data_IF_094835068972
#
_entry.id   IF_094835068972
#
_cell.length_a   1.000
_cell.length_b   1.000
_cell.length_c   1.000
_cell.angle_alpha   90.00
_cell.angle_beta   90.00
_cell.angle_gamma   90.00
#
_symmetry.space_group_name_H-M   'P 1'
#
loop_
_entity.id
_entity.type
_entity.pdbx_description
1 polymer ?
#
# COMPACT_ATOMS: atom_id res chain seq x y z
N UNK A 1 27.03 43.46 -16.71
CA UNK A 1 26.60 42.50 -15.33
C UNK A 1 25.23 42.74 -15.11
N UNK A 2 24.00 43.73 -15.72
CA UNK A 2 22.80 43.64 -15.39
C UNK A 2 21.79 42.71 -16.22
N UNK A 3 22.84 42.03 -17.02
CA UNK A 3 21.72 41.52 -18.88
C UNK A 3 21.56 39.81 -18.04
N UNK A 4 22.87 39.28 -17.50
CA UNK A 4 22.64 37.82 -17.10
C UNK A 4 21.80 37.58 -16.25
N UNK A 5 21.25 37.95 -15.25
CA UNK A 5 20.33 37.74 -13.97
C UNK A 5 18.70 37.50 -14.87
N UNK A 6 18.23 38.19 -15.87
CA UNK A 6 17.56 38.67 -16.70
C UNK A 6 17.14 37.24 -17.21
N UNK A 7 18.35 36.76 -17.91
CA UNK A 7 17.89 35.47 -18.74
C UNK A 7 18.13 34.50 -17.66
N UNK A 8 18.28 34.15 -16.71
CA UNK A 8 18.61 33.09 -15.77
C UNK A 8 17.27 33.38 -15.09
N UNK A 9 16.18 34.59 -14.69
CA UNK A 9 14.78 34.21 -14.23
C UNK A 9 13.86 33.69 -15.30
N UNK A 10 14.30 34.21 -16.44
CA UNK A 10 13.27 33.67 -17.73
C UNK A 10 13.28 32.36 -17.76
N UNK A 11 14.26 31.94 -17.78
CA UNK A 11 14.84 30.41 -17.73
C UNK A 11 14.23 29.36 -16.72
N UNK A 12 13.88 30.12 -15.70
CA UNK A 12 13.02 29.84 -13.90
C UNK A 12 11.40 29.43 -14.14
N UNK A 13 10.77 30.61 -15.06
CA UNK A 13 9.34 30.55 -15.10
C UNK A 13 9.13 29.52 -16.45
N UNK A 14 9.62 28.87 -17.43
CA UNK A 14 9.25 27.61 -18.40
C UNK A 14 9.54 26.49 -18.01
N UNK A 15 9.57 26.17 -16.55
CA UNK A 15 9.49 24.97 -15.59
C UNK A 15 8.46 24.62 -15.06
N UNK A 16 7.25 25.75 -15.25
CA UNK A 16 6.45 25.79 -14.25
C UNK A 16 5.08 25.47 -14.96
N UNK A 17 5.00 25.23 -16.44
CA UNK A 17 4.38 25.03 -17.16
C UNK A 17 3.78 23.57 -16.93
N UNK A 18 2.61 23.24 -15.28
CA UNK A 18 1.96 21.94 -15.06
C UNK A 18 1.65 21.20 -16.48
N UNK A 19 1.96 20.02 -16.72
CA UNK A 19 1.05 19.52 -17.45
C UNK A 19 -0.56 19.70 -17.42
N UNK A 20 -1.58 19.81 -19.25
CA UNK A 20 -2.56 20.21 -19.29
C UNK A 20 -3.23 18.95 -18.96
N UNK A 21 -2.99 18.03 -17.99
CA UNK A 21 -4.00 17.53 -17.32
C UNK A 21 -5.59 18.13 -17.13
N UNK A 22 -6.25 17.56 -17.63
CA UNK A 22 -7.74 17.88 -17.38
C UNK A 22 -8.26 17.12 -16.72
N UNK A 23 -8.68 17.56 -15.25
CA UNK A 23 -9.59 17.00 -14.21
C UNK A 23 -10.53 17.42 -14.91
N UNK A 24 -11.38 15.81 -15.08
CA UNK A 24 -12.85 15.94 -15.52
C UNK A 24 -13.32 15.73 -14.62
N UNK A 25 -14.28 16.72 -14.03
CA UNK A 25 -14.64 17.31 -13.04
C UNK A 25 -15.83 16.08 -12.99
N UNK A 26 -15.92 15.25 -12.17
CA UNK A 26 -16.69 14.42 -11.68
C UNK A 26 -18.34 14.98 -11.88
N UNK A 27 -19.26 13.91 -12.70
CA UNK A 27 -20.88 14.72 -12.46
C UNK A 27 -21.36 14.52 -10.74
N UNK A 28 -21.98 15.22 -10.40
CA UNK A 28 -22.31 15.21 -8.79
C UNK A 28 -23.09 13.95 -8.59
N UNK A 29 -23.70 13.54 -9.52
CA UNK A 29 -24.66 12.14 -9.36
C UNK A 29 -23.60 10.95 -8.91
N UNK A 30 -22.27 11.30 -9.95
CA UNK A 30 -21.42 9.84 -9.82
C UNK A 30 -20.50 10.00 -8.61
N UNK A 31 -20.27 11.17 -7.97
CA UNK A 31 -19.47 11.74 -6.66
C UNK A 31 -21.04 11.18 -5.68
N UNK A 32 -22.03 11.41 -5.45
CA UNK A 32 -22.81 10.91 -4.64
C UNK A 32 -23.31 9.33 -4.80
N UNK A 33 -23.31 8.57 -6.06
CA UNK A 33 -23.22 7.46 -6.10
C UNK A 33 -22.00 6.62 -5.45
N UNK A 34 -20.38 7.13 -5.22
CA UNK A 34 -19.41 6.62 -4.83
C UNK A 34 -19.21 6.77 -3.05
N UNK A 35 -20.14 8.20 -3.19
CA UNK A 35 -19.98 8.69 -1.10
C UNK A 35 -21.34 7.28 -0.87
N UNK A 36 -22.34 6.77 -1.08
CA UNK A 36 -23.21 5.91 -0.55
C UNK A 36 -22.76 4.54 -0.62
N UNK A 37 -21.53 4.09 -1.33
CA UNK A 37 -20.89 2.63 -1.30
C UNK A 37 -20.02 2.64 -0.38
N UNK A 38 -18.94 4.01 -0.37
CA UNK A 38 -17.87 3.95 0.93
C UNK A 38 -18.77 4.38 2.24
N UNK A 39 -19.95 4.58 2.77
CA UNK A 39 -20.82 4.77 3.54
C UNK A 39 -21.53 3.10 4.07
N UNK A 40 -21.81 2.07 2.79
CA UNK A 40 -22.14 0.77 3.32
C UNK A 40 -21.29 0.22 4.09
N UNK A 41 -20.21 0.05 3.21
CA UNK A 41 -18.87 -0.31 3.82
C UNK A 41 -18.59 -0.01 4.96
N UNK A 42 -18.51 1.25 5.15
CA UNK A 42 -18.25 1.90 6.82
C UNK A 42 -18.91 1.07 7.67
N UNK A 43 -20.43 1.00 7.49
CA UNK A 43 -21.19 0.40 8.50
C UNK A 43 -21.23 -0.69 8.29
N UNK A 44 -20.43 -2.21 8.06
CA UNK A 44 -20.52 -3.12 7.86
C UNK A 44 -19.23 -3.52 8.87
N UNK A 45 -18.23 -2.33 8.63
CA UNK A 45 -17.05 -2.43 9.92
C UNK A 45 -17.87 -2.53 10.91
N UNK A 46 -18.75 -1.60 11.59
CA UNK A 46 -19.12 -1.14 12.88
C UNK A 46 -19.61 -2.46 13.40
N UNK A 47 -19.18 -3.61 13.10
CA UNK A 47 -20.42 -4.88 13.74
C UNK A 47 -19.35 -5.79 14.63
N UNK A 48 -18.05 -5.30 13.94
CA UNK A 48 -16.51 -5.92 15.03
C UNK A 48 -16.38 -6.51 16.42
N UNK A 49 -17.03 -5.42 17.44
CA UNK A 49 -17.43 -5.93 18.56
C UNK A 49 -17.27 -7.14 19.10
N UNK A 50 -18.51 -8.18 19.02
CA UNK A 50 -18.02 -9.50 19.68
C UNK A 50 -16.93 -10.25 19.28
N UNK A 51 -15.97 -10.15 17.80
CA UNK A 51 -14.74 -10.45 17.28
C UNK A 51 -13.61 -9.77 18.20
N UNK A 52 -13.54 -8.73 18.44
CA UNK A 52 -12.72 -7.94 18.98
C UNK A 52 -12.87 -8.45 20.90
N UNK A 53 -13.90 -8.75 21.12
CA UNK A 53 -13.83 -9.49 22.78
C UNK A 53 -13.03 -10.83 22.78
N UNK A 54 -13.61 -11.62 21.96
CA UNK A 54 -13.56 -13.04 21.62
C UNK A 54 -11.72 -12.95 21.39
N UNK A 55 -11.08 -12.05 20.53
CA UNK A 55 -9.37 -11.81 20.82
C UNK A 55 -8.89 -11.31 21.55
N UNK A 56 -9.32 -10.63 22.43
CA UNK A 56 -8.62 -10.20 23.88
C UNK A 56 -8.86 -11.00 24.62
N UNK A 57 -9.71 -12.13 24.77
CA UNK A 57 -9.77 -13.27 25.86
C UNK A 57 -9.02 -14.09 25.14
N UNK A 58 -8.53 -14.83 23.94
CA UNK A 58 -7.87 -15.64 23.36
C UNK A 58 -6.52 -14.73 23.89
N UNK A 59 -6.07 -13.49 23.35
CA UNK A 59 -4.82 -12.89 23.68
C UNK A 59 -4.07 -13.13 25.71
N UNK A 60 -5.41 -12.85 25.89
CA UNK A 60 -4.92 -13.07 27.85
C UNK A 60 -4.59 -14.56 27.98
N UNK A 61 -5.51 -16.10 27.46
CA UNK A 61 -4.78 -17.03 27.32
C UNK A 61 -3.11 -17.59 27.09
N UNK A 62 -3.51 -16.89 25.63
CA UNK A 62 -2.02 -17.26 25.31
C UNK A 62 -0.44 -16.78 25.81
N UNK A 63 -0.92 -15.03 26.51
CA UNK A 63 0.39 -14.90 27.27
C UNK A 63 0.01 -15.71 29.05
N UNK A 64 -0.82 -16.34 29.43
CA UNK A 64 -0.34 -17.15 30.78
C UNK A 64 0.05 -18.60 29.91
N UNK A 65 0.40 -18.77 29.00
CA UNK A 65 1.32 -20.26 28.72
C UNK A 65 2.72 -20.07 27.69
N UNK A 66 2.83 -18.96 27.50
CA UNK A 66 4.85 -18.85 26.94
C UNK A 66 5.38 -18.91 28.13
N UNK A 67 5.68 -19.58 28.68
CA UNK A 67 7.12 -19.75 29.50
C UNK A 67 7.69 -21.64 29.57
N UNK A 68 8.14 -21.77 27.80
CA UNK A 68 9.52 -22.14 27.79
C UNK A 68 9.85 -22.16 25.83
N UNK A 69 10.97 -22.45 25.75
CA UNK A 69 11.70 -22.80 24.63
C UNK A 69 11.75 -22.27 23.27
N UNK A 70 13.02 -21.57 23.47
CA UNK A 70 13.35 -21.33 21.78
C UNK A 70 14.71 -22.33 21.67
N UNK A 71 14.38 -22.92 20.53
CA UNK A 71 15.72 -23.75 20.01
C UNK A 71 15.76 -23.59 18.31
N UNK A 72 16.85 -22.44 17.99
CA UNK A 72 16.85 -22.57 16.59
C UNK A 72 17.71 -23.58 15.94
N UNK A 73 16.48 -23.97 15.07
CA UNK A 73 17.79 -25.30 13.65
C UNK A 73 17.84 -24.68 12.24
N UNK A 74 19.07 -24.63 11.73
CA UNK A 74 19.69 -23.93 10.71
C UNK A 74 19.29 -25.31 9.46
N UNK A 75 18.83 -24.85 8.37
CA UNK A 75 18.90 -25.72 7.12
C UNK A 75 19.17 -25.37 5.89
N UNK A 76 20.12 -25.97 5.23
CA UNK A 76 20.74 -25.47 3.94
C UNK A 76 20.24 -24.41 2.86
N UNK A 77 19.95 -23.64 2.63
CA UNK A 77 19.01 -22.62 2.16
C UNK A 77 19.35 -22.82 0.56
N UNK A 78 19.03 -23.90 -0.39
CA UNK A 78 17.98 -24.30 -1.44
C UNK A 78 17.52 -22.27 -1.59
N UNK A 79 17.45 -21.82 -2.49
CA UNK A 79 17.46 -20.02 -2.66
C UNK A 79 15.71 -20.39 -2.25
N UNK A 80 15.31 -19.72 -1.03
CA UNK A 80 13.76 -20.61 -0.90
C UNK A 80 12.93 -19.39 -1.86
N UNK A 81 11.61 -20.09 -1.94
CA UNK A 81 10.62 -19.76 -2.89
C UNK A 81 10.75 -17.87 -1.94
N UNK A 82 10.41 -17.37 -3.51
CA UNK A 82 10.10 -15.38 -3.01
C UNK A 82 9.18 -15.32 -2.35
N UNK A 83 7.80 -16.56 -2.30
CA UNK A 83 6.88 -16.57 -1.44
C UNK A 83 6.78 -17.18 -0.17
N UNK A 84 6.75 -16.15 1.09
CA UNK A 84 6.60 -16.71 2.07
C UNK A 84 4.97 -16.69 2.75
N UNK A 85 4.61 -17.77 3.12
CA UNK A 85 3.39 -17.93 3.54
C UNK A 85 2.84 -17.24 5.41
N UNK A 86 3.91 -16.52 5.47
CA UNK A 86 4.11 -16.04 7.34
C UNK A 86 4.84 -14.44 7.07
N UNK A 87 3.92 -13.70 7.36
CA UNK A 87 5.33 -12.49 7.82
C UNK A 87 6.74 -12.59 8.82
N UNK A 88 7.38 -12.55 8.27
CA UNK A 88 8.78 -13.23 8.92
C UNK A 88 9.10 -11.66 10.26
N UNK A 89 8.57 -10.94 10.02
CA UNK A 89 9.44 -9.56 11.23
C UNK A 89 7.88 -9.17 11.94
N UNK A 90 7.72 -9.23 13.21
CA UNK A 90 6.74 -8.69 13.90
C UNK A 90 6.84 -7.26 14.57
N UNK A 91 7.97 -6.37 13.88
CA UNK A 91 7.90 -5.39 14.88
C UNK A 91 6.61 -4.44 14.36
N UNK A 92 6.15 -4.40 15.36
CA UNK A 92 4.72 -3.68 15.45
C UNK A 92 4.27 -1.93 15.89
N UNK A 93 4.83 -1.77 14.96
CA UNK A 93 5.03 0.05 14.71
C UNK A 93 4.21 0.64 13.36
N UNK A 94 3.94 1.78 13.58
CA UNK A 94 2.76 2.29 12.23
C UNK A 94 4.51 2.94 11.72
N UNK A 95 4.21 2.25 10.32
CA UNK A 95 5.17 2.60 8.89
C UNK A 95 4.81 3.90 8.38
N UNK A 96 5.77 4.93 8.55
CA UNK A 96 5.92 6.35 8.33
C UNK A 96 5.02 6.53 6.81
N UNK A 97 4.28 7.39 6.84
CA UNK A 97 3.43 8.05 5.91
C UNK A 97 4.06 8.82 5.03
N UNK A 98 4.09 8.85 3.61
CA UNK A 98 4.78 9.54 2.81
C UNK A 98 3.49 10.36 1.95
N UNK A 99 4.01 11.42 0.89
CA UNK A 99 3.38 12.01 -0.13
C UNK A 99 3.03 11.44 -1.08
N UNK A 100 1.77 10.68 -1.51
CA UNK A 100 1.97 10.21 -2.88
C UNK A 100 2.08 10.99 -4.42
N UNK A 101 1.85 12.18 -4.14
CA UNK A 101 2.68 12.32 -5.37
C UNK A 101 1.80 12.95 -6.32
N UNK A 102 1.90 13.33 -7.97
CA UNK A 102 1.23 13.88 -9.01
C UNK A 102 0.69 12.95 -10.20
N UNK A 103 1.04 11.52 -10.00
CA UNK A 103 1.03 9.99 -10.78
C UNK A 103 0.10 9.46 -10.37
N UNK A 104 -0.57 9.75 -9.47
CA UNK A 104 -1.47 8.73 -9.00
C UNK A 104 -2.96 8.65 -9.90
N UNK A 105 -3.43 7.28 -9.88
CA UNK A 105 -4.81 7.45 -11.14
C UNK A 105 -5.30 6.41 -10.56
N UNK A 106 -6.77 6.79 -9.87
CA UNK A 106 -7.59 6.20 -9.93
C UNK A 106 -8.48 4.88 -10.56
N UNK A 107 -8.95 3.87 -10.10
CA UNK A 107 -9.57 2.71 -10.80
C UNK A 107 -8.86 2.32 -11.96
N UNK A 108 -7.32 1.56 -11.85
CA UNK A 108 -6.71 0.76 -13.07
C UNK A 108 -7.10 -1.14 -12.27
N UNK A 109 -6.03 -1.38 -13.51
CA UNK A 109 -6.91 -2.82 -13.58
C UNK A 109 -5.79 -3.58 -12.19
N UNK A 110 -6.52 -4.77 -11.32
CA UNK A 110 -6.44 -5.72 -10.47
C UNK A 110 -5.43 -6.32 -11.23
N UNK A 111 -4.13 -6.92 -11.02
CA UNK A 111 -2.89 -7.47 -11.29
C UNK A 111 -1.50 -7.89 -10.29
N UNK A 112 -1.29 -9.00 -10.90
CA UNK A 112 -0.14 -8.90 -9.72
C UNK A 112 1.50 -8.92 -10.71
N UNK A 113 1.28 -8.74 -12.01
CA UNK A 113 2.43 -8.62 -12.65
C UNK A 113 2.36 -7.16 -13.45
N UNK A 114 3.60 -6.41 -12.63
CA UNK A 114 3.61 -5.34 -13.59
C UNK A 114 4.40 -4.77 -15.09
N UNK A 115 5.41 -6.15 -15.46
CA UNK A 115 6.15 -6.58 -16.09
C UNK A 115 5.92 -5.85 -17.82
N UNK A 116 4.76 -6.23 -18.17
CA UNK A 116 3.98 -6.24 -19.37
C UNK A 116 5.40 -6.10 -20.55
N UNK A 117 5.63 -5.68 -21.16
CA UNK A 117 6.63 -5.60 -21.93
C UNK A 117 7.95 -4.67 -21.77
N UNK A 118 7.84 -4.12 -21.13
CA UNK A 118 9.15 -3.61 -20.28
C UNK A 118 10.58 -3.96 -20.13
N UNK A 119 11.75 -3.47 -20.43
CA UNK A 119 13.03 -4.25 -20.35
C UNK A 119 13.53 -4.06 -19.29
N UNK A 120 13.83 -4.90 -18.51
CA UNK A 120 14.54 -4.95 -16.95
C UNK A 120 14.75 -6.05 -16.49
N UNK A 121 15.11 -5.78 -15.31
CA UNK A 121 15.43 -6.79 -13.91
C UNK A 121 14.18 -7.30 -13.17
N UNK A 122 13.49 -8.57 -13.39
CA UNK A 122 12.34 -9.05 -12.85
C UNK A 122 13.15 -8.59 -11.16
N UNK A 123 11.52 -8.30 -10.61
CA UNK A 123 11.67 -7.85 -9.46
C UNK A 123 10.43 -8.59 -8.98
N UNK A 124 10.65 -9.44 -7.76
CA UNK A 124 9.26 -9.84 -6.87
C UNK A 124 9.29 -9.63 -5.52
N UNK A 125 8.14 -8.45 -5.30
CA UNK A 125 8.05 -8.15 -4.31
C UNK A 125 6.19 -8.96 -3.32
N UNK A 126 7.08 -9.81 -2.03
CA UNK A 126 6.34 -9.93 -1.45
C UNK A 126 5.71 -8.94 -0.28
N UNK A 127 4.28 -8.34 -0.12
CA UNK A 127 4.23 -7.07 0.93
C UNK A 127 3.20 -8.03 1.68
N UNK A 128 3.25 -8.08 2.91
CA UNK A 128 2.69 -8.31 4.43
C UNK A 128 2.16 -7.07 5.25
N UNK A 129 1.17 -7.12 5.00
CA UNK A 129 0.28 -6.19 6.09
C UNK A 129 -0.06 -6.60 7.48
N UNK A 130 0.67 -5.84 8.54
CA UNK A 130 0.30 -5.79 9.97
C UNK A 130 -0.72 -4.69 10.71
N UNK A 131 -2.35 -5.19 11.06
CA UNK A 131 -2.29 -4.00 11.80
C UNK A 131 -2.28 -3.74 13.32
N UNK A 132 -1.52 -2.44 13.44
CA UNK A 132 -0.63 -1.94 14.44
C UNK A 132 -1.42 -1.83 15.88
N UNK A 133 -2.82 -2.18 15.45
CA UNK A 133 -3.63 -2.48 16.69
C UNK A 133 -3.86 -3.52 17.37
N UNK A 134 -3.92 -4.93 16.77
CA UNK A 134 -4.05 -6.15 17.11
C UNK A 134 -2.30 -6.84 17.04
N UNK A 135 -1.49 -6.18 16.18
CA UNK A 135 -0.24 -6.35 15.72
C UNK A 135 -0.35 -8.26 14.97
N UNK A 136 -1.23 -8.18 14.30
CA UNK A 136 -1.43 -9.39 13.66
C UNK A 136 -1.65 -9.25 11.93
N UNK A 137 -1.43 -10.40 11.42
CA UNK A 137 -1.55 -10.21 9.95
C UNK A 137 -2.90 -9.33 9.20
N UNK A 138 -2.81 -8.04 8.85
CA UNK A 138 -4.07 -8.13 8.25
C UNK A 138 -4.75 -8.63 6.71
N UNK A 139 -5.60 -9.71 6.96
CA UNK A 139 -6.38 -10.20 5.95
C UNK A 139 -6.93 -9.39 4.75
N UNK A 140 -7.25 -9.81 3.41
CA UNK A 140 -8.13 -9.05 2.40
C UNK A 140 -7.39 -7.61 2.26
N UNK A 141 -6.47 -7.07 2.30
CA UNK A 141 -5.97 -5.76 2.47
C UNK A 141 -5.84 -5.58 0.45
N UNK A 142 -5.64 -4.52 0.43
CA UNK A 142 -5.80 -3.82 -0.94
C UNK A 142 -4.49 -3.37 -0.67
N UNK A 143 -3.68 -3.80 -1.43
CA UNK A 143 -2.39 -3.04 -1.88
C UNK A 143 -2.41 -2.62 -2.98
N UNK A 144 -2.03 -0.87 -3.18
CA UNK A 144 -1.52 -0.16 -4.40
C UNK A 144 -0.01 0.30 -4.77
N UNK A 145 0.37 -0.52 -5.73
CA UNK A 145 1.62 0.25 -6.27
C UNK A 145 2.06 0.91 -7.65
N UNK A 146 3.01 2.18 -7.81
CA UNK A 146 2.60 2.39 -9.07
C UNK A 146 4.42 2.64 -9.01
N UNK A 147 4.79 2.53 -10.60
CA UNK A 147 6.41 3.40 -10.94
C UNK A 147 6.05 4.22 -11.66
N UNK A 148 7.29 4.72 -11.81
CA UNK A 148 7.52 5.66 -12.86
C UNK A 148 7.94 4.96 -14.38
N UNK A 149 8.23 4.09 -14.76
CA UNK A 149 8.35 3.87 -16.20
C UNK A 149 7.38 3.41 -16.84
N UNK A 150 7.26 4.33 -17.87
CA UNK A 150 6.02 4.20 -18.96
C UNK A 150 4.21 3.81 -18.73
N UNK A 151 3.39 5.13 -18.25
CA UNK A 151 2.38 4.72 -17.89
C UNK A 151 2.08 4.51 -16.06
N UNK A 152 1.36 5.17 -15.10
CA UNK A 152 1.62 4.68 -14.28
C UNK A 152 0.54 3.63 -14.06
N UNK A 153 0.95 2.50 -13.62
CA UNK A 153 0.77 0.98 -13.36
C UNK A 153 0.44 0.55 -11.86
N UNK A 154 -1.05 0.39 -11.49
CA UNK A 154 -1.27 0.36 -10.24
C UNK A 154 -1.29 -1.09 -10.53
N UNK A 155 -0.91 -2.13 -9.13
CA UNK A 155 -0.77 -3.16 -8.66
C UNK A 155 -2.04 -3.06 -7.71
N UNK A 156 -2.94 -4.04 -8.01
CA UNK A 156 -3.93 -4.19 -6.62
C UNK A 156 -4.43 -6.02 -6.35
N UNK A 157 -3.58 -6.40 -5.57
CA UNK A 157 -4.07 -7.62 -5.10
C UNK A 157 -4.04 -7.60 -3.87
N UNK A 158 -5.67 -8.88 -3.25
CA UNK A 158 -6.08 -8.76 -2.31
C UNK A 158 -4.70 -9.68 -1.67
N UNK A 159 -4.49 -9.48 -0.40
CA UNK A 159 -3.27 -10.33 0.51
C UNK A 159 -4.27 -11.17 1.55
#
# INVERSE_FOLDING_TARGET
MKFSVAIQLAAICALVAAHPGGHKRMAANELHKRQIAARERNLLARNCAPAIAEFQASRKARRSLKKRQETVASSTASAASPHVTSIQNFTCVTAPEVTEGPYYINNELVRADLTETQPGVKLILDIGVIDVTTCEPLNDAFVEIWSGEHASQHLIVPI
#
